data_IF_463685896547
#
_entry.id   IF_463685896547
#
_cell.length_a   1.000
_cell.length_b   1.000
_cell.length_c   1.000
_cell.angle_alpha   90.00
_cell.angle_beta   90.00
_cell.angle_gamma   90.00
#
_symmetry.space_group_name_H-M   'P 1'
#
loop_
_entity.id
_entity.type
_entity.pdbx_description
1 polymer ?
#
# COMPACT_ATOMS: atom_id res chain seq x y z
N UNK A 1 8.95 19.19 7.45
CA UNK A 1 9.28 19.10 6.39
C UNK A 1 8.65 18.28 5.36
N UNK A 2 8.27 18.55 4.33
CA UNK A 2 7.12 18.82 3.05
C UNK A 2 7.49 17.40 2.47
N UNK A 3 6.55 16.76 2.00
CA UNK A 3 6.70 15.74 1.09
C UNK A 3 7.66 16.17 -0.51
N UNK A 4 8.23 15.39 -0.95
CA UNK A 4 9.01 15.67 -2.09
C UNK A 4 7.97 15.18 -3.36
N UNK A 5 7.02 16.61 -4.09
CA UNK A 5 6.17 16.33 -4.72
C UNK A 5 6.73 14.39 -6.23
N UNK A 6 7.59 14.21 -6.40
CA UNK A 6 7.48 12.93 -7.12
C UNK A 6 7.56 12.02 -6.19
N UNK A 7 7.65 11.84 -4.73
CA UNK A 7 7.42 10.88 -4.03
C UNK A 7 5.82 10.46 -3.32
N UNK A 8 5.77 12.26 -3.48
CA UNK A 8 3.92 12.40 -3.21
C UNK A 8 3.00 11.85 -3.87
N UNK A 9 3.37 12.06 -5.08
CA UNK A 9 2.75 11.24 -6.41
C UNK A 9 2.66 9.51 -6.28
N UNK A 10 4.19 9.19 -6.39
CA UNK A 10 4.32 8.00 -5.91
C UNK A 10 3.06 7.20 -4.76
N UNK A 11 3.56 7.84 -3.84
CA UNK A 11 2.65 7.81 -2.77
C UNK A 11 1.42 7.77 -2.97
N UNK A 12 0.69 8.28 -3.60
CA UNK A 12 -1.05 8.58 -3.85
C UNK A 12 -0.98 7.65 -4.74
N UNK A 13 -0.69 7.27 -6.07
CA UNK A 13 -0.87 6.08 -6.42
C UNK A 13 -0.49 4.77 -5.65
N UNK A 14 0.40 4.36 -4.72
CA UNK A 14 -0.09 3.48 -4.29
C UNK A 14 -0.85 3.32 -3.23
N UNK A 15 -1.25 4.03 -2.70
CA UNK A 15 -2.81 4.25 -1.57
C UNK A 15 -3.86 3.97 -2.30
N UNK A 16 -3.97 4.46 -3.68
CA UNK A 16 -5.03 4.40 -4.46
C UNK A 16 -5.32 3.11 -5.17
N UNK A 17 -3.76 2.74 -5.73
CA UNK A 17 -4.03 0.80 -6.25
C UNK A 17 -3.91 -0.26 -5.70
N UNK A 18 -3.68 -0.19 -3.76
CA UNK A 18 -4.02 -1.57 -3.15
C UNK A 18 -4.90 -1.82 -2.95
N UNK A 19 -6.12 -1.01 -2.34
CA UNK A 19 -7.56 -1.74 -2.44
C UNK A 19 -8.12 -1.71 -3.53
N UNK A 20 -7.54 -1.52 -4.96
CA UNK A 20 -8.06 -2.18 -6.12
C UNK A 20 -7.78 -3.23 -6.54
N UNK A 21 -6.07 -3.38 -6.18
CA UNK A 21 -5.46 -4.97 -6.17
C UNK A 21 -6.48 -5.91 -4.96
N UNK A 22 -6.64 -5.78 -4.22
CA UNK A 22 -7.31 -6.33 -3.13
C UNK A 22 -8.38 -6.74 -3.75
N UNK A 23 -8.89 -5.80 -4.32
CA UNK A 23 -10.77 -6.05 -4.42
C UNK A 23 -10.30 -7.15 -5.92
N UNK A 24 -9.40 -7.25 -6.66
CA UNK A 24 -9.08 -7.79 -8.10
C UNK A 24 -8.85 -8.99 -7.36
N UNK A 25 -8.11 -8.83 -6.57
CA UNK A 25 -6.82 -10.60 -6.39
C UNK A 25 -7.18 -11.42 -5.10
N UNK A 26 -7.87 -11.32 -3.62
CA UNK A 26 -7.82 -10.78 -2.35
C UNK A 26 -9.70 -11.46 -1.90
N UNK A 27 -10.47 -10.67 -2.67
CA UNK A 27 -12.01 -10.42 -2.22
C UNK A 27 -12.45 -11.73 -1.40
N UNK A 28 -12.40 -12.53 -2.38
CA UNK A 28 -12.98 -13.84 -2.15
C UNK A 28 -12.96 -14.69 -0.72
N UNK A 29 -11.40 -14.63 -0.38
CA UNK A 29 -10.70 -15.45 0.46
C UNK A 29 -10.01 -14.89 1.71
N UNK A 30 -9.89 -13.51 1.72
CA UNK A 30 -9.34 -13.31 2.64
C UNK A 30 -9.64 -11.32 2.88
N UNK A 31 -9.79 -11.23 4.15
CA UNK A 31 -10.37 -9.82 4.61
C UNK A 31 -9.20 -8.74 4.39
N UNK A 32 -10.06 -7.40 3.73
CA UNK A 32 -8.89 -5.82 3.95
C UNK A 32 -9.47 -5.42 5.52
N UNK A 33 -8.22 -4.84 5.89
CA UNK A 33 -8.34 -4.23 7.14
C UNK A 33 -7.24 -2.31 7.21
N UNK A 34 -8.11 -1.71 6.84
CA UNK A 34 -7.42 -0.57 6.41
C UNK A 34 -6.77 0.29 8.35
N UNK A 35 -5.43 -0.07 8.81
CA UNK A 35 -5.20 0.73 9.81
C UNK A 35 -4.70 2.16 9.44
N UNK A 36 -5.50 3.21 10.00
CA UNK A 36 -5.53 4.51 9.71
C UNK A 36 -3.79 4.60 10.52
N UNK A 37 -3.20 5.95 9.95
CA UNK A 37 -2.51 6.42 10.25
C UNK A 37 -2.37 7.16 11.69
N UNK A 38 -1.39 6.68 12.63
CA UNK A 38 -1.49 7.08 14.51
C UNK A 38 -1.37 8.61 14.49
N UNK A 39 -2.40 9.18 14.95
CA UNK A 39 -2.84 10.98 14.97
C UNK A 39 -2.06 10.97 16.31
N UNK A 40 -0.90 11.96 15.86
CA UNK A 40 -0.27 11.71 17.52
C UNK A 40 -0.41 13.51 17.92
N UNK A 41 -1.04 14.05 19.04
CA UNK A 41 -1.15 15.00 20.08
C UNK A 41 -0.18 16.06 19.56
N UNK A 42 0.66 16.02 19.58
CA UNK A 42 1.86 16.41 19.09
C UNK A 42 2.50 16.44 17.62
N UNK A 43 1.54 17.01 16.40
CA UNK A 43 2.63 16.11 15.01
C UNK A 43 3.58 16.64 14.82
N UNK A 44 4.61 16.15 15.27
CA UNK A 44 5.88 16.67 14.32
C UNK A 44 6.24 16.92 12.66
N UNK A 45 6.72 18.07 12.28
CA UNK A 45 6.67 17.77 10.97
C UNK A 45 7.87 16.88 10.23
N UNK A 46 7.07 16.07 9.57
CA UNK A 46 7.15 14.84 9.02
C UNK A 46 6.49 15.07 7.25
N UNK A 47 6.93 13.85 6.58
CA UNK A 47 6.01 13.02 5.94
C UNK A 47 4.25 12.82 5.87
N UNK A 48 3.49 12.94 4.49
CA UNK A 48 2.50 13.26 5.00
C UNK A 48 1.88 11.60 5.55
N UNK A 49 1.56 11.35 6.85
CA UNK A 49 1.13 10.29 7.76
C UNK A 49 -0.06 9.48 6.72
N UNK A 50 0.21 7.89 5.93
CA UNK A 50 -0.51 7.14 5.37
C UNK A 50 -1.17 6.38 6.29
N UNK A 51 -2.00 5.36 5.77
CA UNK A 51 -2.68 3.99 6.42
C UNK A 51 -2.40 2.59 5.66
N UNK A 52 -1.81 2.22 6.62
CA UNK A 52 -1.30 1.02 6.07
C UNK A 52 -2.87 -0.19 6.25
N UNK A 53 -2.46 -0.77 5.30
CA UNK A 53 -3.03 -1.80 4.65
C UNK A 53 -3.33 -3.29 5.06
N UNK A 54 -3.83 -3.89 5.68
CA UNK A 54 -3.43 -5.44 6.34
C UNK A 54 -4.56 -6.38 5.48
N UNK A 55 -4.00 -7.20 4.84
CA UNK A 55 -5.09 -8.51 4.36
C UNK A 55 -4.78 -9.89 5.22
N UNK A 56 -5.77 -9.96 6.08
CA UNK A 56 -6.14 -11.61 6.60
C UNK A 56 -6.98 -12.45 6.25
N UNK A 57 -6.25 -13.59 6.77
CA UNK A 57 -6.95 -15.36 6.34
C UNK A 57 -8.59 -14.87 7.65
N UNK A 58 -9.27 -16.34 6.99
CA UNK A 58 -10.65 -16.22 7.63
C UNK A 58 -10.48 -16.60 9.14
N UNK A 59 -9.21 -17.24 9.43
CA UNK A 59 -8.88 -17.07 10.95
C UNK A 59 -8.66 -15.37 11.99
N UNK A 60 -8.54 -14.90 10.73
CA UNK A 60 -8.12 -13.51 11.34
C UNK A 60 -6.35 -13.02 11.68
N UNK A 61 -6.08 -13.79 11.05
CA UNK A 61 -4.41 -13.86 10.83
C UNK A 61 -3.60 -12.56 10.31
N UNK A 62 -2.78 -12.01 10.16
CA UNK A 62 -2.16 -11.52 9.35
C UNK A 62 -1.57 -12.67 8.12
N UNK A 63 -1.83 -11.93 6.94
CA UNK A 63 -1.25 -12.93 6.02
C UNK A 63 -0.21 -11.71 5.33
N UNK A 64 -0.94 -10.74 4.65
CA UNK A 64 0.60 -9.32 4.50
C UNK A 64 0.25 -7.92 4.72
N UNK A 65 0.84 -7.35 4.65
CA UNK A 65 0.88 -5.77 4.44
C UNK A 65 1.30 -4.91 3.19
N UNK A 66 0.47 -3.70 3.63
CA UNK A 66 0.85 -3.13 2.37
C UNK A 66 1.14 -1.73 2.53
N UNK A 67 2.20 -0.78 2.90
CA UNK A 67 2.16 0.69 3.52
C UNK A 67 2.85 1.86 1.98
N UNK A 68 2.25 2.51 1.91
CA UNK A 68 2.00 3.40 0.41
C UNK A 68 3.11 4.29 0.43
N UNK A 69 4.69 3.91 1.48
CA UNK A 69 5.71 4.50 1.70
C UNK A 69 6.73 3.22 0.77
N UNK A 70 5.87 2.37 0.44
CA UNK A 70 6.72 1.60 -0.54
C UNK A 70 7.24 0.06 0.69
N UNK A 71 6.99 0.05 2.07
CA UNK A 71 6.81 -1.30 2.90
C UNK A 71 5.67 -1.89 2.83
N UNK A 72 6.37 -3.27 2.37
CA UNK A 72 5.16 -4.54 2.29
C UNK A 72 5.95 -5.67 3.03
N UNK A 73 5.12 -6.54 4.22
CA UNK A 73 5.82 -8.14 3.73
C UNK A 73 4.64 -9.19 3.92
N UNK A 74 4.92 -10.59 3.45
CA UNK A 74 4.13 -11.28 3.65
C UNK A 74 4.96 -12.20 4.62
N UNK A 75 3.64 -12.76 5.49
CA UNK A 75 4.21 -13.69 6.32
C UNK A 75 3.30 -14.88 6.21
N UNK A 76 2.35 -15.16 5.03
CA UNK A 76 2.12 -16.82 4.78
C UNK A 76 2.42 -17.23 3.19
N UNK A 77 3.00 -18.10 3.40
CA UNK A 77 3.84 -18.74 2.48
C UNK A 77 2.82 -19.32 0.92
N UNK A 78 1.39 -19.41 1.39
CA UNK A 78 0.26 -20.19 0.54
C UNK A 78 -0.11 -18.73 -0.28
N UNK A 79 0.41 -17.09 0.24
CA UNK A 79 -0.50 -15.70 0.19
C UNK A 79 0.70 -15.45 -0.93
N UNK A 80 2.23 -15.77 -1.19
CA UNK A 80 3.22 -15.77 -1.44
C UNK A 80 3.53 -14.91 -3.39
N UNK A 81 2.17 -16.01 -3.50
CA UNK A 81 2.33 -15.82 -5.13
C UNK A 81 1.41 -14.71 -5.66
N UNK A 82 0.33 -14.34 -4.94
CA UNK A 82 -0.74 -13.01 -5.04
C UNK A 82 0.11 -11.89 -4.33
N UNK A 83 0.75 -12.05 -3.42
CA UNK A 83 1.64 -10.90 -3.01
C UNK A 83 2.31 -10.49 -3.56
N UNK A 84 3.24 -11.39 -4.41
CA UNK A 84 4.72 -10.59 -5.85
C UNK A 84 3.64 -9.76 -6.75
N UNK A 85 2.32 -10.80 -7.35
CA UNK A 85 2.20 -9.88 -8.16
C UNK A 85 1.63 -8.46 -7.70
N UNK A 86 0.43 -8.80 -6.43
CA UNK A 86 0.50 -6.90 -6.52
C UNK A 86 1.47 -6.49 -6.22
N UNK A 87 2.89 -7.15 -5.36
CA UNK A 87 3.63 -5.75 -5.18
C UNK A 87 4.34 -5.31 -6.84
N UNK A 88 4.43 -6.15 -7.59
CA UNK A 88 4.58 -5.81 -9.11
C UNK A 88 3.98 -4.92 -9.96
N UNK A 89 2.44 -4.79 -9.21
CA UNK A 89 1.46 -3.93 -9.40
C UNK A 89 1.21 -2.30 -9.42
N UNK A 90 1.74 -2.52 -7.75
CA UNK A 90 1.72 -1.38 -6.91
C UNK A 90 3.18 -0.66 -7.28
N UNK A 91 4.32 -1.41 -7.60
CA UNK A 91 5.35 -0.68 -8.19
C UNK A 91 4.75 0.38 -9.86
N UNK A 92 4.47 -0.99 -10.83
CA UNK A 92 4.07 -0.52 -11.62
C UNK A 92 3.38 0.65 -11.54
N UNK A 93 1.90 1.18 -11.10
CA UNK A 93 1.14 1.93 -10.75
C UNK A 93 2.26 3.25 -10.24
N UNK A 94 2.68 3.10 -9.21
CA UNK A 94 3.49 4.36 -8.50
C UNK A 94 4.99 5.08 -9.48
N UNK A 95 5.39 3.89 -11.07
CA UNK A 95 6.46 4.20 -12.05
C UNK A 95 5.70 4.87 -12.78
N UNK A 96 4.23 4.68 -13.16
CA UNK A 96 3.74 5.09 -14.66
C UNK A 96 3.07 6.20 -13.79
N UNK A 97 2.48 6.65 -12.51
CA UNK A 97 2.23 7.59 -12.21
C UNK A 97 3.50 8.78 -12.01
N UNK A 98 4.58 8.52 -11.70
CA UNK A 98 5.95 9.50 -11.56
C UNK A 98 6.12 10.20 -13.16
N UNK A 99 6.17 8.90 -14.21
CA UNK A 99 6.15 9.22 -15.58
C UNK A 99 5.22 10.28 -16.51
N UNK A 100 4.39 10.20 -15.48
CA UNK A 100 3.11 11.17 -15.90
C UNK A 100 2.86 12.39 -15.65
N UNK A 101 3.00 12.53 -14.52
CA UNK A 101 3.85 13.62 -13.87
C UNK A 101 5.34 14.15 -14.07
N UNK A 102 6.28 13.88 -14.45
CA UNK A 102 7.24 13.92 -15.65
C UNK A 102 6.95 14.58 -16.63
N UNK A 103 5.91 14.11 -17.20
CA UNK A 103 5.81 14.25 -18.87
C UNK A 103 6.45 13.42 -19.56
N UNK A 104 6.61 11.81 -19.22
CA UNK A 104 7.91 10.99 -20.13
C UNK A 104 6.68 10.10 -20.21
#
# INVERSE_FOLDING_TARGET
>A
MVEPPRLQVQFDAREKIIPILFEKYCKNNYQFVIIPPTIELNPRPGPIKRPTFHIRDDSGELVAFFNPWGTTACYKEEFKHIFDRMVKEINKAAKDALEEFEGI
#
